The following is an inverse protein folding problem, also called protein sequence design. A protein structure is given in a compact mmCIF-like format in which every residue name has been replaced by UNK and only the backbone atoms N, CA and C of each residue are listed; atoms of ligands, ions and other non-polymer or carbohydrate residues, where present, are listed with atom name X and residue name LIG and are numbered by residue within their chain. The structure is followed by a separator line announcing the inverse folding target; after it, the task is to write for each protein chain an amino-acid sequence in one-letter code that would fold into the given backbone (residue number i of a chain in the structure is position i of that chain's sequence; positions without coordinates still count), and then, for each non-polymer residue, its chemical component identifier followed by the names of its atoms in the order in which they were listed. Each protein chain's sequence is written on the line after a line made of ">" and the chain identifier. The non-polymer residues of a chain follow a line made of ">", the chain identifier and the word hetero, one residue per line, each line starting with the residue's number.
data_IF_020255922338
#
_entry.id   IF_020255922338
#
_cell.length_a   1.000
_cell.length_b   1.000
_cell.length_c   1.000
_cell.angle_alpha   90.00
_cell.angle_beta   90.00
_cell.angle_gamma   90.00
#
_symmetry.space_group_name_H-M   'P 1'
#
loop_
_entity.id
_entity.type
_entity.pdbx_description
1 polymer ?
#
# COMPACT_ATOMS: atom_id res chain seq x y z
N UNK A 1 -47.72 45.60 -30.97
CA UNK A 1 -47.14 45.05 -32.36
C UNK A 1 -45.43 45.39 -31.91
N UNK A 2 -45.44 46.45 -31.96
CA UNK A 2 -43.94 46.98 -32.17
C UNK A 2 -43.03 46.45 -30.60
N UNK A 3 -43.80 46.59 -29.62
CA UNK A 3 -42.96 46.43 -28.58
C UNK A 3 -42.94 44.96 -27.70
N UNK A 4 -44.08 43.65 -28.77
CA UNK A 4 -44.06 42.50 -28.52
C UNK A 4 -42.84 41.83 -29.65
N UNK A 5 -42.57 42.77 -31.19
CA UNK A 5 -41.00 42.19 -32.52
C UNK A 5 -40.11 42.72 -31.37
N UNK A 6 -40.00 43.94 -30.23
CA UNK A 6 -38.97 43.94 -30.06
C UNK A 6 -38.37 43.08 -28.90
N UNK A 7 -39.64 42.77 -27.98
CA UNK A 7 -39.46 41.36 -26.97
C UNK A 7 -38.67 40.49 -27.30
N UNK A 8 -39.32 39.77 -28.25
CA UNK A 8 -39.01 38.69 -28.81
C UNK A 8 -37.59 38.70 -29.19
N UNK A 9 -37.23 39.66 -30.08
CA UNK A 9 -35.40 39.91 -30.42
C UNK A 9 -34.53 39.65 -29.31
N UNK A 10 -34.91 40.91 -28.16
CA UNK A 10 -33.85 40.73 -27.33
C UNK A 10 -34.18 38.73 -26.22
N UNK A 11 -35.28 37.99 -26.65
CA UNK A 11 -35.27 36.91 -25.97
C UNK A 11 -34.73 35.95 -27.02
N UNK A 12 -34.51 36.16 -27.88
CA UNK A 12 -33.48 35.32 -28.76
C UNK A 12 -32.07 35.39 -28.78
N UNK A 13 -31.39 36.50 -28.62
CA UNK A 13 -30.67 37.05 -28.47
C UNK A 13 -29.87 36.45 -27.46
N UNK A 14 -30.71 37.23 -26.08
CA UNK A 14 -30.49 36.59 -24.77
C UNK A 14 -30.26 34.59 -24.73
N UNK A 15 -31.09 34.06 -24.98
CA UNK A 15 -31.02 32.58 -25.70
C UNK A 15 -30.05 32.07 -26.41
N UNK A 16 -29.52 33.18 -27.73
CA UNK A 16 -28.17 32.67 -27.94
C UNK A 16 -27.22 32.54 -27.56
N UNK A 17 -26.78 33.60 -26.47
CA UNK A 17 -25.60 34.17 -25.73
C UNK A 17 -25.52 33.14 -24.55
N UNK A 18 -26.48 32.63 -23.75
CA UNK A 18 -26.94 31.94 -22.89
C UNK A 18 -26.24 29.97 -23.26
N UNK A 19 -27.36 29.59 -24.13
CA UNK A 19 -26.62 28.75 -24.99
C UNK A 19 -25.15 28.06 -25.74
N UNK A 20 -24.58 29.31 -26.28
CA UNK A 20 -23.06 29.74 -26.37
C UNK A 20 -22.37 29.56 -25.70
N UNK A 21 -22.46 30.10 -24.13
CA UNK A 21 -21.58 30.35 -22.73
C UNK A 21 -21.67 28.93 -21.94
N UNK A 22 -23.40 28.53 -22.34
CA UNK A 22 -23.42 26.93 -21.65
C UNK A 22 -22.65 25.37 -22.37
N UNK A 23 -22.71 25.69 -23.64
CA UNK A 23 -21.81 24.68 -24.68
C UNK A 23 -20.24 25.19 -24.64
N UNK A 24 -20.10 26.22 -24.57
CA UNK A 24 -18.38 26.74 -24.03
C UNK A 24 -17.67 26.18 -22.72
N UNK A 25 -18.50 26.23 -21.85
CA UNK A 25 -18.38 25.67 -20.36
C UNK A 25 -18.01 23.90 -20.41
N UNK A 26 -19.37 23.32 -20.99
CA UNK A 26 -19.16 22.10 -20.63
C UNK A 26 -17.71 21.43 -21.96
N UNK A 27 -17.55 21.97 -22.99
CA UNK A 27 -16.63 21.75 -23.96
C UNK A 27 -15.40 21.80 -23.44
N UNK A 28 -14.87 22.89 -22.58
CA UNK A 28 -13.84 22.64 -21.97
C UNK A 28 -14.12 21.79 -20.62
N UNK A 29 -14.98 21.75 -19.94
CA UNK A 29 -14.86 20.22 -19.04
C UNK A 29 -14.57 18.91 -19.15
N UNK A 30 -15.61 18.96 -20.99
CA UNK A 30 -15.52 17.62 -21.54
C UNK A 30 -13.92 17.50 -21.43
N UNK A 31 -13.05 18.61 -22.53
CA UNK A 31 -11.51 18.50 -22.57
C UNK A 31 -10.69 18.09 -21.46
N UNK A 32 -11.20 18.91 -20.39
CA UNK A 32 -9.97 18.67 -18.78
C UNK A 32 -10.39 16.80 -18.58
N UNK A 33 -11.91 16.64 -18.77
CA UNK A 33 -12.02 15.12 -17.96
C UNK A 33 -11.51 14.13 -18.86
N UNK A 34 -11.73 14.14 -20.29
CA UNK A 34 -10.59 13.53 -20.96
C UNK A 34 -9.50 13.68 -21.21
N UNK A 35 -8.44 14.43 -20.48
CA UNK A 35 -7.44 14.77 -20.09
C UNK A 35 -7.20 13.88 -18.43
N UNK A 36 -8.05 14.33 -18.01
CA UNK A 36 -7.51 13.47 -16.70
C UNK A 36 -7.58 11.61 -16.99
N UNK A 37 -8.66 11.59 -17.69
CA UNK A 37 -8.58 10.22 -17.96
C UNK A 37 -7.56 9.89 -18.68
N UNK A 38 -7.05 10.35 -19.79
CA UNK A 38 -5.31 9.94 -20.21
C UNK A 38 -4.99 9.83 -19.31
N UNK A 39 -4.61 11.13 -17.91
CA UNK A 39 -3.44 11.03 -17.13
C UNK A 39 -3.93 9.54 -16.73
N UNK A 40 -4.95 9.21 -15.88
CA UNK A 40 -5.20 7.93 -15.22
C UNK A 40 -4.62 6.71 -15.76
N UNK A 41 -5.24 6.80 -17.12
CA UNK A 41 -4.52 5.89 -17.96
C UNK A 41 -2.92 5.28 -18.06
N UNK A 42 -2.65 6.18 -18.30
CA UNK A 42 -1.24 6.42 -18.10
C UNK A 42 -0.41 6.17 -16.70
N UNK A 43 -0.80 6.84 -15.77
CA UNK A 43 -0.48 6.33 -14.60
C UNK A 43 -0.67 4.93 -14.09
N UNK A 44 -1.85 4.58 -14.36
CA UNK A 44 -2.07 3.46 -14.40
C UNK A 44 -0.84 1.92 -14.99
N UNK A 45 -0.72 2.20 -16.46
CA UNK A 45 0.03 1.44 -16.70
C UNK A 45 1.19 1.34 -16.53
N UNK A 46 1.95 2.84 -15.74
CA UNK A 46 3.21 2.88 -15.26
C UNK A 46 3.05 2.03 -14.45
N UNK A 47 2.64 2.10 -13.37
CA UNK A 47 1.97 1.54 -11.79
C UNK A 47 2.27 -0.12 -12.56
N UNK A 48 1.53 -0.76 -13.39
CA UNK A 48 1.58 -2.17 -13.96
C UNK A 48 3.05 -2.18 -14.29
N UNK A 49 3.66 -1.49 -15.20
CA UNK A 49 5.28 -1.65 -15.48
C UNK A 49 6.20 -1.82 -14.24
N UNK A 50 5.86 -0.99 -13.55
CA UNK A 50 6.23 -0.93 -12.34
C UNK A 50 6.42 -2.22 -11.37
N UNK A 51 5.36 -2.66 -10.98
CA UNK A 51 4.66 -3.83 -10.43
C UNK A 51 5.61 -5.17 -11.20
N UNK A 52 5.28 -5.40 -12.51
CA UNK A 52 6.25 -6.14 -13.00
C UNK A 52 7.59 -6.03 -13.09
N UNK A 53 8.16 -5.13 -12.95
CA UNK A 53 10.10 -4.84 -12.76
C UNK A 53 10.33 -5.50 -11.42
N UNK A 54 9.07 -4.65 -9.99
CA UNK A 54 9.73 -5.36 -8.70
C UNK A 54 9.20 -6.50 -8.88
N UNK A 55 8.31 -7.70 -9.67
CA UNK A 55 7.93 -8.91 -9.13
C UNK A 55 9.48 -9.61 -10.07
N UNK A 56 9.88 -8.82 -10.97
CA UNK A 56 10.96 -9.83 -11.59
C UNK A 56 12.21 -9.69 -11.22
N UNK A 57 12.34 -8.35 -9.74
CA UNK A 57 13.86 -8.12 -9.04
C UNK A 57 13.83 -9.12 -7.91
N UNK A 58 11.93 -9.35 -6.66
CA UNK A 58 11.88 -10.31 -6.52
C UNK A 58 12.07 -11.89 -6.67
N UNK A 59 11.64 -12.09 -7.89
CA UNK A 59 12.35 -13.78 -7.84
C UNK A 59 13.68 -13.77 -8.16
N UNK A 60 14.16 -12.42 -8.84
CA UNK A 60 15.71 -12.60 -8.93
C UNK A 60 16.63 -13.01 -7.73
N UNK A 61 16.17 -12.13 -6.65
CA UNK A 61 16.67 -11.88 -5.52
C UNK A 61 16.19 -13.54 -4.65
N UNK A 62 14.51 -13.84 -4.94
CA UNK A 62 14.88 -15.04 -4.24
C UNK A 62 15.49 -16.22 -5.16
N UNK A 63 15.96 -16.34 -6.44
CA UNK A 63 17.15 -17.11 -6.91
C UNK A 63 18.15 -17.12 -6.67
N UNK A 64 18.54 -15.64 -6.07
CA UNK A 64 20.23 -15.36 -5.68
C UNK A 64 20.24 -15.84 -4.42
N UNK A 65 19.10 -15.83 -3.42
CA UNK A 65 19.20 -16.11 -2.12
C UNK A 65 19.33 -18.05 -1.52
N UNK A 66 18.83 -18.30 -2.80
CA UNK A 66 19.17 -19.98 -3.08
C UNK A 66 20.23 -20.48 -3.38
N UNK A 67 20.71 -19.56 -4.16
CA UNK A 67 22.15 -19.98 -4.82
C UNK A 67 23.19 -19.79 -3.79
N UNK A 68 22.68 -18.41 -2.92
CA UNK A 68 23.98 -18.33 -1.71
C UNK A 68 23.69 -19.08 -0.39
N UNK A 69 22.81 -19.94 -0.21
CA UNK A 69 22.91 -20.87 0.73
C UNK A 69 23.75 -21.68 1.22
N UNK A 70 24.98 -20.84 1.73
CA UNK A 70 26.06 -21.79 2.74
C UNK A 70 25.46 -22.89 3.61
N UNK A 71 26.03 -24.11 2.87
CA UNK A 71 25.78 -25.27 4.32
C UNK A 71 25.73 -24.47 5.42
N UNK A 72 24.38 -24.54 6.14
CA UNK A 72 24.13 -23.80 7.53
C UNK A 72 24.73 -25.60 8.27
N UNK A 73 25.93 -25.07 9.04
CA UNK A 73 26.25 -26.36 9.68
C UNK A 73 25.09 -26.42 10.95
N UNK A 74 24.69 -28.12 11.51
CA UNK A 74 23.75 -27.72 12.05
C UNK A 74 24.53 -26.79 13.74
N UNK A 75 23.99 -26.11 14.49
CA UNK A 75 24.05 -25.95 15.73
C UNK A 75 23.49 -26.98 16.70
N UNK A 76 24.18 -27.82 17.05
CA UNK A 76 24.50 -29.06 17.67
C UNK A 76 23.62 -28.57 18.97
N UNK A 77 22.48 -29.73 19.28
CA UNK A 77 21.52 -29.75 20.54
C UNK A 77 22.57 -29.33 21.85
N UNK A 78 21.81 -27.81 21.84
CA UNK A 78 22.34 -27.89 23.61
C UNK A 78 20.78 -27.27 24.49
N UNK A 79 19.91 -28.14 24.85
CA UNK A 79 18.97 -27.41 25.59
C UNK A 79 19.38 -26.20 26.43
N UNK A 80 18.76 -24.89 26.61
CA UNK A 80 17.91 -23.77 27.16
C UNK A 80 17.83 -22.50 26.78
N UNK A 81 16.61 -22.29 26.91
CA UNK A 81 15.99 -20.44 26.57
C UNK A 81 15.37 -20.54 25.26
N UNK A 82 14.58 -21.45 24.63
CA UNK A 82 14.07 -20.79 23.38
C UNK A 82 13.59 -18.65 23.46
N UNK A 83 14.30 -18.48 22.50
CA UNK A 83 14.71 -17.25 22.63
C UNK A 83 13.24 -16.67 21.69
N UNK A 84 12.46 -15.68 21.53
CA UNK A 84 11.49 -15.24 20.86
C UNK A 84 11.47 -15.24 19.60
N UNK A 85 12.68 -14.53 19.04
CA UNK A 85 13.04 -14.33 17.92
C UNK A 85 13.19 -16.34 16.85
N UNK A 86 13.77 -16.77 17.48
CA UNK A 86 13.84 -18.23 16.71
C UNK A 86 12.67 -19.28 16.78
N UNK A 87 11.70 -18.30 18.42
CA UNK A 87 10.47 -19.13 18.15
C UNK A 87 9.62 -19.20 17.00
N UNK A 88 9.48 -17.59 16.77
CA UNK A 88 8.93 -16.95 16.20
C UNK A 88 9.62 -17.25 14.35
N UNK A 89 10.77 -17.45 13.91
CA UNK A 89 10.73 -17.41 12.80
C UNK A 89 10.68 -19.05 12.85
N UNK A 90 10.60 -20.12 13.57
CA UNK A 90 10.03 -21.66 13.12
C UNK A 90 8.50 -21.32 13.06
N UNK A 91 7.67 -20.97 13.33
CA UNK A 91 6.77 -20.95 13.57
C UNK A 91 5.87 -20.29 12.62
N UNK A 92 6.58 -19.01 12.03
CA UNK A 92 5.75 -17.85 11.02
C UNK A 92 7.28 -17.58 10.39
N UNK A 93 6.84 -16.91 9.00
CA UNK A 93 8.14 -16.18 8.03
C UNK A 93 8.36 -14.81 8.42
N UNK A 94 8.76 -14.64 9.75
CA UNK A 94 8.92 -13.62 9.79
C UNK A 94 10.41 -12.77 9.50
N UNK A 95 10.51 -11.74 9.21
CA UNK A 95 11.54 -11.28 8.34
C UNK A 95 12.33 -10.53 9.33
N UNK A 96 13.66 -10.62 8.96
CA UNK A 96 14.52 -10.10 10.23
C UNK A 96 14.10 -8.66 10.09
N UNK A 97 13.50 -7.79 8.95
CA UNK A 97 13.51 -6.64 9.18
C UNK A 97 12.53 -6.31 10.05
N UNK A 98 11.30 -7.16 9.71
CA UNK A 98 10.21 -6.88 10.46
C UNK A 98 10.48 -7.16 12.34
N UNK A 99 11.08 -8.05 12.56
CA UNK A 99 11.40 -8.36 14.00
C UNK A 99 12.20 -7.11 14.58
N UNK A 100 13.48 -6.47 13.72
CA UNK A 100 13.76 -5.10 14.10
C UNK A 100 13.11 -3.99 14.10
N UNK A 101 12.50 -3.73 13.22
CA UNK A 101 11.09 -2.84 13.44
C UNK A 101 10.09 -2.58 14.47
N UNK A 102 9.84 -3.95 14.81
CA UNK A 102 8.83 -4.11 15.86
C UNK A 102 9.84 -3.96 17.36
N UNK A 103 10.76 -4.36 17.30
CA UNK A 103 11.64 -4.55 18.19
C UNK A 103 11.98 -2.70 18.97
N UNK A 104 12.54 -1.71 17.49
CA UNK A 104 12.58 -0.41 17.49
C UNK A 104 10.95 0.47 17.98
N UNK A 105 9.82 0.14 17.81
CA UNK A 105 8.36 -0.01 18.08
C UNK A 105 8.43 0.20 19.51
N UNK A 106 8.61 -1.42 20.27
CA UNK A 106 8.32 -1.89 21.41
C UNK A 106 9.57 -0.58 22.17
N UNK A 107 10.69 -0.27 21.82
CA UNK A 107 11.47 0.54 22.94
C UNK A 107 10.70 2.33 22.50
N UNK A 108 10.75 2.83 21.80
CA UNK A 108 9.86 4.27 20.98
C UNK A 108 8.82 4.19 22.54
N UNK A 109 7.55 3.32 22.26
CA UNK A 109 6.23 3.10 22.89
C UNK A 109 6.46 2.73 24.38
N UNK A 110 7.49 1.73 25.18
CA UNK A 110 7.95 1.30 26.22
C UNK A 110 6.97 0.21 26.22
N UNK A 111 6.74 -0.44 25.38
CA UNK A 111 6.00 -1.68 25.18
C UNK A 111 6.43 -3.12 25.45
N UNK A 112 6.11 -4.23 25.19
CA UNK A 112 6.66 -5.68 25.00
C UNK A 112 6.70 -5.86 23.80
N UNK A 113 8.11 -6.25 23.40
CA UNK A 113 8.20 -6.72 22.04
C UNK A 113 6.61 -7.92 21.62
N UNK A 114 5.99 -8.42 22.35
CA UNK A 114 5.45 -9.44 21.91
C UNK A 114 4.35 -8.88 21.46
N UNK A 115 4.02 -7.72 22.29
CA UNK A 115 2.70 -6.35 21.68
C UNK A 115 2.87 -5.75 20.62
N UNK A 116 3.87 -4.97 20.67
CA UNK A 116 4.14 -4.79 19.41
C UNK A 116 4.36 -5.27 18.22
N UNK A 117 4.53 -6.41 17.97
CA UNK A 117 4.45 -7.49 16.84
C UNK A 117 3.37 -7.77 16.72
N UNK A 118 2.21 -7.24 17.93
CA UNK A 118 0.97 -7.75 17.06
C UNK A 118 0.14 -6.42 17.21
N UNK A 119 0.58 -5.22 17.64
CA UNK A 119 0.69 -3.99 17.08
C UNK A 119 0.52 -3.56 15.63
N UNK A 120 1.83 -4.09 15.49
CA UNK A 120 2.09 -4.20 13.87
C UNK A 120 1.27 -4.86 12.74
N UNK A 121 0.59 -5.99 13.02
CA UNK A 121 0.02 -6.97 12.53
C UNK A 121 1.20 -8.22 12.20
N UNK A 122 2.36 -7.93 12.70
CA UNK A 122 3.53 -9.11 11.89
C UNK A 122 3.17 -10.05 12.76
N UNK A 123 2.45 -10.48 13.84
CA UNK A 123 1.52 -11.83 14.41
C UNK A 123 0.38 -12.02 14.54
N UNK A 124 -0.36 -13.03 14.41
CA UNK A 124 -1.85 -12.86 14.86
C UNK A 124 -2.04 -13.49 16.12
N UNK A 125 -3.33 -12.79 17.12
CA UNK A 125 -3.39 -13.71 17.64
C UNK A 125 -3.49 -14.70 18.62
N UNK A 126 -3.45 -15.55 17.90
CA UNK A 126 -3.38 -17.27 18.13
C UNK A 126 -1.93 -17.24 18.58
N UNK A 127 -1.09 -16.56 17.57
CA UNK A 127 0.29 -16.49 18.22
C UNK A 127 0.71 -15.90 18.96
N UNK A 128 0.42 -14.51 19.37
CA UNK A 128 0.66 -14.16 20.44
C UNK A 128 0.12 -14.49 21.88
N UNK A 129 -1.00 -15.35 21.65
CA UNK A 129 -1.46 -16.31 23.15
C UNK A 129 -0.82 -17.46 23.27
N UNK A 130 0.20 -17.84 22.34
CA UNK A 130 0.72 -19.35 22.26
C UNK A 130 2.60 -19.17 22.80
N UNK A 131 2.41 -17.52 22.18
CA UNK A 131 4.12 -16.90 22.94
C UNK A 131 3.73 -16.42 24.64
N UNK A 132 2.98 -16.00 24.88
CA UNK A 132 2.71 -15.48 26.27
C UNK A 132 2.68 -16.67 27.24
N UNK A 133 1.96 -17.94 26.60
CA UNK A 133 1.86 -19.35 27.94
C UNK A 133 3.43 -19.77 27.57
N UNK A 134 4.31 -19.68 27.00
CA UNK A 134 5.53 -20.43 26.66
C UNK A 134 6.38 -19.10 27.60
N UNK A 135 6.08 -18.46 28.38
CA UNK A 135 7.13 -17.35 28.83
C UNK A 135 8.39 -17.33 28.29
N UNK A 136 8.26 -17.35 26.76
CA UNK A 136 10.01 -16.86 26.24
C UNK A 136 10.75 -15.89 26.20
N UNK A 137 12.00 -15.85 26.73
CA UNK A 137 12.70 -14.42 27.18
C UNK A 137 12.65 -13.42 25.91
N UNK A 138 12.54 -12.51 26.42
CA UNK A 138 12.16 -11.15 25.19
C UNK A 138 13.40 -10.43 24.62
#
# INVERSE_FOLDING_TARGET
>A
MIITTVFLIFATLITISLCKKISGNFDIKNELLVEKEKLLYSEQEDLRTQRRDLKRKLEELKRDAIEQSPEIEEPTKKSATQDLKTWLEKKQNIDPNQYSAASQFANEKNMNLLSALLTLNMINVQTYEEAQKLKLKL
#
